data_IF_162956040231
#
_entry.id   IF_162956040231
#
_cell.length_a   1.000
_cell.length_b   1.000
_cell.length_c   1.000
_cell.angle_alpha   90.00
_cell.angle_beta   90.00
_cell.angle_gamma   90.00
#
_symmetry.space_group_name_H-M   'P 1'
#
loop_
_entity.id
_entity.type
_entity.pdbx_description
1 polymer ?
#
# COMPACT_ATOMS: atom_id res chain seq x y z
N UNK A 1 9.72 -14.19 -100.09
CA UNK A 1 9.94 -15.59 -99.42
C UNK A 1 11.45 -15.85 -99.40
N UNK A 2 11.81 -17.45 -98.92
CA UNK A 2 10.67 -17.55 -97.96
C UNK A 2 11.23 -16.74 -96.62
N UNK A 3 11.48 -17.34 -95.57
CA UNK A 3 11.36 -18.77 -94.38
C UNK A 3 11.02 -18.15 -93.24
N UNK A 4 10.05 -18.96 -91.95
CA UNK A 4 10.16 -18.39 -90.56
C UNK A 4 11.06 -19.26 -89.77
N UNK A 5 11.15 -18.53 -88.54
CA UNK A 5 10.85 -18.77 -86.86
C UNK A 5 11.39 -18.48 -86.02
N UNK A 6 10.25 -18.14 -85.03
CA UNK A 6 10.36 -18.30 -83.61
C UNK A 6 11.45 -18.19 -83.04
N UNK A 7 11.38 -17.21 -81.55
CA UNK A 7 11.59 -17.69 -80.08
C UNK A 7 11.09 -17.14 -79.19
N UNK A 8 11.12 -17.25 -78.19
CA UNK A 8 10.39 -16.10 -76.85
C UNK A 8 11.28 -15.43 -76.09
N UNK A 9 11.19 -14.74 -75.60
CA UNK A 9 11.26 -13.66 -74.22
C UNK A 9 9.92 -12.69 -74.09
N UNK A 10 9.15 -13.16 -72.69
CA UNK A 10 9.28 -13.21 -71.50
C UNK A 10 9.72 -11.33 -70.80
N UNK A 11 9.15 -10.43 -70.99
CA UNK A 11 8.72 -9.17 -70.15
C UNK A 11 7.75 -8.68 -69.32
N UNK A 12 8.33 -8.31 -67.88
CA UNK A 12 7.10 -8.09 -66.81
C UNK A 12 6.59 -6.65 -67.22
N UNK A 13 5.48 -6.69 -66.98
CA UNK A 13 5.26 -5.01 -66.54
C UNK A 13 4.22 -5.09 -65.16
N UNK A 14 4.57 -5.10 -64.14
CA UNK A 14 3.43 -4.94 -62.29
C UNK A 14 2.71 -3.84 -62.41
N UNK A 15 1.30 -3.96 -62.68
CA UNK A 15 0.63 -3.23 -62.54
C UNK A 15 0.03 -2.82 -60.80
N UNK A 16 0.44 -2.01 -60.33
CA UNK A 16 0.86 -1.13 -59.07
C UNK A 16 -1.01 -1.31 -58.14
N UNK A 17 -1.50 -1.79 -57.65
CA UNK A 17 -2.75 -2.18 -56.48
C UNK A 17 -2.48 -0.96 -55.17
N UNK A 18 -3.61 0.16 -55.55
CA UNK A 18 -3.30 0.68 -54.26
C UNK A 18 -4.58 0.12 -53.18
N UNK A 19 -3.58 -0.07 -51.69
CA UNK A 19 -4.77 -0.69 -51.02
C UNK A 19 -4.60 -0.03 -50.51
N UNK A 20 -6.18 0.51 -50.30
CA UNK A 20 -7.11 1.52 -49.02
C UNK A 20 -6.74 1.21 -47.87
N UNK A 21 -6.04 1.59 -46.74
CA UNK A 21 -5.80 1.19 -45.92
C UNK A 21 -6.57 1.61 -44.64
N UNK A 22 -8.08 0.95 -44.25
CA UNK A 22 -8.75 1.69 -43.36
C UNK A 22 -8.50 1.34 -42.10
N UNK A 23 -7.83 2.79 -41.44
CA UNK A 23 -7.77 2.77 -40.18
C UNK A 23 -8.88 3.15 -39.14
N UNK A 24 -8.90 1.69 -38.88
CA UNK A 24 -9.93 1.07 -38.30
C UNK A 24 -9.21 1.98 -36.36
N UNK A 25 -10.51 2.94 -35.71
CA UNK A 25 -9.33 3.35 -34.25
C UNK A 25 -9.55 2.23 -33.32
N UNK A 26 -8.29 2.41 -33.14
CA UNK A 26 -7.98 1.02 -32.03
C UNK A 26 -8.49 1.59 -30.93
N UNK A 27 -9.67 0.82 -30.29
CA UNK A 27 -10.36 1.02 -29.57
C UNK A 27 -9.47 0.47 -28.16
N UNK A 28 -9.22 1.59 -27.40
CA UNK A 28 -8.24 1.78 -26.09
C UNK A 28 -8.55 0.40 -25.53
N UNK A 29 -7.76 -0.41 -25.33
CA UNK A 29 -8.29 -1.68 -24.48
C UNK A 29 -7.67 -1.25 -23.11
N UNK A 30 -9.05 -1.21 -22.35
CA UNK A 30 -8.88 -0.71 -21.04
C UNK A 30 -7.95 -1.57 -20.40
N UNK A 31 -7.10 -0.55 -19.56
CA UNK A 31 -5.52 -1.28 -19.05
C UNK A 31 -6.72 -2.66 -17.86
N UNK A 32 -6.22 -3.64 -17.48
CA UNK A 32 -7.04 -4.67 -16.76
C UNK A 32 -7.00 -3.42 -15.42
N UNK A 33 -7.88 -3.92 -14.61
CA UNK A 33 -7.90 -3.88 -12.88
C UNK A 33 -7.12 -4.05 -12.25
N UNK A 34 -6.53 -3.23 -11.42
CA UNK A 34 -5.37 -3.77 -10.41
C UNK A 34 -5.82 -4.68 -9.36
N UNK A 35 -5.19 -5.20 -8.90
CA UNK A 35 -5.51 -5.96 -7.59
C UNK A 35 -4.38 -5.20 -6.86
N UNK A 36 -5.15 -5.59 -5.69
CA UNK A 36 -4.29 -4.17 -4.39
C UNK A 36 -2.89 -4.79 -4.49
N UNK A 37 -2.40 -5.98 -4.54
CA UNK A 37 -1.24 -6.49 -4.08
C UNK A 37 -0.20 -6.21 -5.22
N UNK A 38 -0.54 -6.04 -6.92
CA UNK A 38 -0.52 -5.58 -7.97
C UNK A 38 0.06 -4.18 -7.72
N UNK A 39 -0.56 -2.82 -7.12
CA UNK A 39 -0.61 -1.76 -7.24
C UNK A 39 0.14 -1.13 -6.10
N UNK A 40 0.27 -2.20 -4.52
CA UNK A 40 0.35 -1.47 -3.35
C UNK A 40 1.47 -2.75 -2.90
N UNK A 41 2.47 -2.44 -3.61
CA UNK A 41 3.58 -3.75 -3.27
C UNK A 41 4.38 -3.35 -2.10
N UNK A 42 4.62 -4.60 -1.43
CA UNK A 42 5.83 -4.22 -0.62
C UNK A 42 7.12 -5.04 -0.60
N UNK A 43 7.49 -5.31 -1.81
CA UNK A 43 8.71 -5.00 -2.64
C UNK A 43 9.48 -4.23 -2.52
N UNK A 44 11.40 -4.31 -2.71
CA UNK A 44 12.28 -3.25 -2.33
C UNK A 44 12.08 -2.32 -2.09
N UNK A 45 11.26 -2.05 -0.07
CA UNK A 45 10.92 -1.36 0.37
C UNK A 45 12.37 -0.72 0.92
N UNK A 46 12.34 0.87 0.90
CA UNK A 46 13.82 1.42 1.99
C UNK A 46 14.21 0.70 3.36
N UNK A 47 15.35 0.09 3.37
CA UNK A 47 16.26 -0.63 4.05
C UNK A 47 15.58 0.53 5.75
N UNK A 48 15.62 1.37 5.60
CA UNK A 48 15.06 2.38 6.89
C UNK A 48 14.03 3.46 6.49
N UNK A 49 13.11 3.32 7.07
CA UNK A 49 11.54 4.41 6.24
C UNK A 49 11.31 5.28 7.96
N UNK A 50 11.21 5.47 8.20
CA UNK A 50 10.56 6.94 9.43
C UNK A 50 9.31 7.57 8.53
N UNK A 51 8.00 7.71 8.70
CA UNK A 51 7.26 8.65 8.43
C UNK A 51 6.78 9.23 9.77
N UNK A 52 5.55 10.23 9.41
CA UNK A 52 4.80 10.90 10.04
C UNK A 52 3.38 11.03 8.88
N UNK A 53 2.37 10.27 9.77
CA UNK A 53 1.54 10.73 9.17
C UNK A 53 0.02 11.55 9.65
N UNK A 54 -1.00 12.13 9.53
CA UNK A 54 -2.00 12.80 9.83
C UNK A 54 -3.70 11.50 9.53
N UNK A 55 -4.08 11.08 10.72
CA UNK A 55 -5.05 10.17 10.18
C UNK A 55 -6.92 10.58 10.87
N UNK A 56 -8.01 10.25 10.78
CA UNK A 56 -9.06 10.90 11.25
C UNK A 56 -9.81 9.48 11.52
N UNK A 57 -9.70 9.64 12.49
CA UNK A 57 -10.26 8.49 13.17
C UNK A 57 -11.56 8.59 13.66
N UNK A 58 -12.43 7.67 14.85
CA UNK A 58 -13.80 8.24 15.19
C UNK A 58 -14.27 9.40 16.28
N UNK A 59 -12.59 10.07 16.86
CA UNK A 59 -13.21 10.86 17.85
C UNK A 59 -12.08 12.23 18.03
N UNK A 60 -11.47 12.21 16.35
CA UNK A 60 -10.39 13.09 15.90
C UNK A 60 -9.40 13.10 14.52
N UNK A 61 -8.88 13.86 14.50
CA UNK A 61 -7.57 13.89 13.68
C UNK A 61 -6.32 13.58 14.80
N UNK A 62 -5.89 12.19 14.62
CA UNK A 62 -4.80 12.21 15.29
C UNK A 62 -3.26 11.77 14.19
N UNK A 63 -1.84 12.03 15.40
CA UNK A 63 -0.47 12.29 14.85
C UNK A 63 -0.04 10.87 15.15
N UNK A 64 0.04 10.24 13.90
CA UNK A 64 0.53 8.71 13.66
C UNK A 64 2.57 9.09 13.60
N UNK A 65 3.26 8.53 14.01
CA UNK A 65 4.86 8.47 14.04
C UNK A 65 5.14 7.06 13.45
N UNK A 66 5.62 6.38 12.72
CA UNK A 66 6.08 4.74 12.56
C UNK A 66 7.07 5.00 12.01
N UNK A 67 8.13 4.10 12.64
CA UNK A 67 9.72 3.80 12.32
C UNK A 67 9.71 2.06 11.90
N UNK A 68 10.18 1.92 10.68
CA UNK A 68 10.10 0.65 9.97
C UNK A 68 12.04 0.39 9.79
N UNK A 69 12.18 -0.80 10.14
CA UNK A 69 13.45 -1.24 9.98
C UNK A 69 13.23 -2.06 9.31
N UNK A 70 13.10 -2.27 7.79
CA UNK A 70 13.28 -3.44 6.42
C UNK A 70 11.90 -4.14 6.90
N UNK A 71 11.73 -5.15 6.40
CA UNK A 71 10.74 -6.37 6.79
C UNK A 71 11.03 -7.07 8.09
N UNK A 72 11.57 -6.30 9.38
CA UNK A 72 12.09 -6.94 10.23
C UNK A 72 11.21 -6.70 11.48
N UNK A 73 11.62 -5.18 11.97
CA UNK A 73 10.53 -4.38 13.39
C UNK A 73 10.24 -3.25 12.99
N UNK A 74 8.70 -2.90 13.32
CA UNK A 74 8.37 -1.52 13.07
C UNK A 74 7.59 -0.70 14.76
N UNK A 75 7.88 0.22 15.10
CA UNK A 75 7.61 1.13 15.84
C UNK A 75 6.42 2.09 15.43
N UNK A 76 4.92 1.43 15.78
CA UNK A 76 4.04 2.87 15.51
C UNK A 76 3.75 3.71 16.90
N UNK A 77 3.75 4.72 16.85
CA UNK A 77 3.19 5.85 17.83
C UNK A 77 2.44 6.80 17.75
N UNK A 78 0.88 6.86 18.55
CA UNK A 78 -0.09 7.92 18.46
C UNK A 78 -0.03 8.40 19.33
N UNK A 79 -0.60 10.08 18.77
CA UNK A 79 -0.31 11.10 20.03
C UNK A 79 0.37 11.31 21.52
N UNK A 80 1.40 10.78 20.54
CA UNK A 80 2.36 10.51 22.59
C UNK A 80 1.54 9.51 23.29
N UNK A 81 0.38 9.02 23.21
CA UNK A 81 -0.26 8.25 23.75
C UNK A 81 -0.43 6.92 24.09
N UNK A 82 -0.30 6.32 22.83
CA UNK A 82 0.08 4.83 22.66
C UNK A 82 1.56 4.67 21.69
N UNK A 83 2.42 4.12 22.10
CA UNK A 83 3.44 3.30 21.11
C UNK A 83 2.34 1.56 20.98
N UNK A 84 3.26 1.08 19.87
CA UNK A 84 3.47 -0.48 19.52
C UNK A 84 4.27 -0.73 18.47
N UNK A 85 4.92 -1.52 19.52
CA UNK A 85 6.38 -2.24 18.82
C UNK A 85 5.76 -3.89 18.14
N UNK A 86 6.14 -3.69 16.85
CA UNK A 86 5.75 -5.48 16.33
C UNK A 86 7.50 -5.74 15.69
N UNK A 87 7.67 -7.20 16.08
CA UNK A 87 8.95 -8.02 15.69
C UNK A 87 8.29 -9.10 15.28
N UNK A 88 8.95 -8.94 13.74
CA UNK A 88 8.40 -10.66 13.55
C UNK A 88 9.84 -11.61 14.06
N UNK A 89 9.14 -13.23 13.66
CA UNK A 89 9.65 -13.86 13.82
C UNK A 89 11.09 -14.34 13.01
N UNK A 90 11.79 -14.74 12.99
CA UNK A 90 13.06 -14.84 12.07
C UNK A 90 13.30 -15.82 11.58
N UNK A 91 12.42 -16.64 12.29
CA UNK A 91 12.39 -18.23 11.62
C UNK A 91 11.18 -18.09 10.60
N UNK A 92 10.03 -17.65 11.32
CA UNK A 92 8.47 -17.29 9.94
C UNK A 92 8.40 -16.05 9.73
N UNK A 93 8.45 -14.96 8.91
CA UNK A 93 8.55 -14.04 8.66
C UNK A 93 6.63 -13.61 8.43
N UNK A 94 5.82 -14.82 8.81
CA UNK A 94 4.40 -14.42 8.51
C UNK A 94 3.74 -14.61 9.93
N UNK A 95 4.68 -14.48 10.85
CA UNK A 95 4.40 -14.65 12.76
C UNK A 95 5.01 -13.49 13.15
N UNK A 96 4.49 -12.73 13.73
CA UNK A 96 4.87 -11.82 14.67
C UNK A 96 4.30 -11.74 15.96
N UNK A 97 5.70 -10.84 16.96
CA UNK A 97 5.14 -9.93 18.33
C UNK A 97 4.74 -9.30 18.17
N UNK A 98 3.80 -8.72 18.52
CA UNK A 98 3.02 -7.19 18.80
C UNK A 98 3.51 -6.61 20.64
N UNK A 99 3.56 -5.55 20.90
CA UNK A 99 3.16 -5.21 22.07
C UNK A 99 2.69 -3.86 22.26
N UNK A 100 1.69 -3.49 23.01
CA UNK A 100 1.12 -2.20 23.00
C UNK A 100 1.58 -1.52 24.21
N UNK A 101 1.93 -0.46 24.25
CA UNK A 101 1.94 0.26 25.51
C UNK A 101 0.80 1.50 25.71
N UNK A 102 0.06 1.26 26.33
CA UNK A 102 -0.68 2.62 26.80
C UNK A 102 -0.12 3.61 28.01
N UNK A 103 0.24 4.78 27.10
CA UNK A 103 1.32 5.51 28.74
C UNK A 103 -0.30 6.30 29.45
N UNK A 104 -1.35 6.53 29.30
CA UNK A 104 -2.33 6.94 29.92
C UNK A 104 -2.68 6.18 30.83
N UNK A 105 -2.77 4.92 30.43
CA UNK A 105 -3.49 4.33 31.43
C UNK A 105 -2.20 2.63 32.16
N UNK A 106 -1.05 3.36 31.84
CA UNK A 106 0.54 2.57 32.03
C UNK A 106 0.00 1.07 32.11
N UNK A 107 -0.16 0.78 30.93
CA UNK A 107 -0.50 -0.81 30.50
C UNK A 107 0.52 -0.86 29.57
N UNK A 108 1.13 -1.88 29.73
CA UNK A 108 1.85 -2.86 28.52
C UNK A 108 1.19 -4.47 28.11
N UNK A 109 0.44 -4.33 26.98
CA UNK A 109 -0.13 -5.40 26.81
C UNK A 109 0.65 -6.14 25.08
N UNK A 110 1.10 -7.55 25.98
CA UNK A 110 2.10 -8.24 24.62
C UNK A 110 0.86 -9.31 23.73
N UNK A 111 0.68 -9.43 23.06
CA UNK A 111 -0.11 -10.21 21.89
C UNK A 111 0.50 -10.95 20.12
N UNK A 112 -0.04 -11.55 20.24
CA UNK A 112 0.89 -12.42 19.17
C UNK A 112 -0.14 -12.44 17.74
N UNK A 113 0.20 -12.81 16.89
CA UNK A 113 -0.72 -12.89 15.19
C UNK A 113 -1.65 -13.13 15.44
N UNK A 114 -1.93 -14.27 15.99
CA UNK A 114 -3.09 -15.53 15.82
C UNK A 114 -3.92 -15.24 17.31
N UNK A 115 -3.32 -14.35 18.24
CA UNK A 115 -4.62 -13.97 19.58
C UNK A 115 -5.28 -12.45 19.16
N UNK A 116 -4.15 -11.59 18.29
CA UNK A 116 -4.66 -10.43 17.51
C UNK A 116 -6.07 -11.36 16.69
N UNK A 117 -5.88 -11.89 15.83
CA UNK A 117 -7.48 -12.59 14.89
C UNK A 117 -8.23 -13.19 15.89
N UNK A 118 -8.08 -14.05 16.78
CA UNK A 118 -9.11 -14.35 18.14
C UNK A 118 -9.59 -12.73 18.40
N UNK A 119 -9.19 -11.86 18.72
CA UNK A 119 -9.84 -10.74 19.47
C UNK A 119 -10.65 -10.13 17.96
N UNK A 120 -10.92 -10.40 16.83
CA UNK A 120 -11.15 -9.61 15.78
C UNK A 120 -10.68 -8.23 15.55
N UNK A 121 -9.63 -8.08 15.47
CA UNK A 121 -8.67 -7.07 15.30
C UNK A 121 -7.69 -7.50 14.41
N UNK A 122 -7.93 -7.69 13.28
CA UNK A 122 -7.53 -8.19 11.73
C UNK A 122 -6.90 -6.86 11.37
N UNK A 123 -4.77 -6.48 12.00
CA UNK A 123 -4.33 -6.09 10.91
C UNK A 123 -2.72 -6.98 10.68
N UNK A 124 -2.92 -7.28 9.39
CA UNK A 124 -1.67 -7.58 9.13
C UNK A 124 -0.30 -6.66 9.15
N UNK A 125 1.14 -7.48 8.77
CA UNK A 125 2.16 -6.74 8.70
C UNK A 125 2.02 -5.02 7.35
N UNK A 126 1.30 -5.82 6.46
CA UNK A 126 1.16 -4.25 5.23
C UNK A 126 0.17 -3.22 6.37
N UNK A 127 -1.15 -3.62 6.89
CA UNK A 127 -1.45 -2.59 7.68
C UNK A 127 -0.89 -1.85 8.13
N UNK A 128 -0.13 -2.85 9.30
CA UNK A 128 1.08 -2.25 10.57
C UNK A 128 2.09 -1.32 9.68
N UNK A 129 2.72 -1.83 9.02
CA UNK A 129 4.00 -0.88 8.24
C UNK A 129 3.61 0.17 7.40
N UNK A 130 2.18 0.45 6.54
CA UNK A 130 1.80 0.81 5.70
C UNK A 130 0.90 1.98 6.13
N UNK A 131 0.06 1.30 6.51
CA UNK A 131 -1.10 2.34 6.95
C UNK A 131 -2.42 2.49 6.12
N UNK A 132 -2.62 1.27 5.09
CA UNK A 132 -3.46 0.38 3.99
C UNK A 132 -3.94 -0.32 4.85
N UNK A 133 -5.11 -0.69 4.93
CA UNK A 133 -5.76 -1.91 5.41
C UNK A 133 -5.75 -2.87 3.73
N UNK A 134 -6.06 -3.91 3.41
CA UNK A 134 -6.42 -4.83 2.58
C UNK A 134 -8.01 -5.07 2.62
N UNK A 135 -8.08 -4.92 1.32
CA UNK A 135 -10.21 -4.76 1.42
C UNK A 135 -10.39 -6.10 1.53
N UNK A 136 -11.60 -6.18 2.40
CA UNK A 136 -12.38 -7.52 2.58
C UNK A 136 -13.64 -7.91 1.52
N UNK A 137 -13.51 -8.66 0.95
CA UNK A 137 -14.51 -9.29 -0.37
C UNK A 137 -14.22 -8.85 -1.40
N UNK A 138 -14.99 -8.29 -2.07
CA UNK A 138 -15.31 -7.89 -3.54
C UNK A 138 -14.77 -6.59 -3.71
N UNK A 139 -13.94 -6.02 -4.30
CA UNK A 139 -13.10 -4.81 -4.38
C UNK A 139 -12.88 -4.23 -6.19
N UNK A 140 -13.08 -2.95 -6.46
CA UNK A 140 -12.44 -2.47 -7.40
C UNK A 140 -11.36 -1.59 -7.51
N UNK A 141 -9.83 -1.78 -8.02
CA UNK A 141 -8.83 -0.55 -7.83
C UNK A 141 -8.59 -0.43 -9.50
N UNK A 142 -8.44 1.16 -9.88
CA UNK A 142 -8.63 1.44 -10.98
C UNK A 142 -7.64 2.86 -11.08
N UNK A 143 -6.88 3.02 -12.05
CA UNK A 143 -6.22 4.58 -12.33
C UNK A 143 -7.23 5.58 -12.25
N UNK A 144 -6.35 6.68 -10.98
CA UNK A 144 -7.55 7.86 -11.49
C UNK A 144 -7.00 8.93 -11.77
N UNK A 145 -7.19 9.94 -10.70
CA UNK A 145 -7.04 11.56 -11.08
C UNK A 145 -7.04 11.98 -8.92
N UNK A 146 -6.07 12.84 -9.33
CA UNK A 146 -6.19 13.44 -7.88
C UNK A 146 -7.95 14.55 -7.67
N UNK A 147 -8.26 13.90 -6.59
CA UNK A 147 -9.98 14.71 -6.56
C UNK A 147 -9.57 16.06 -5.97
N UNK A 148 -10.69 17.13 -6.58
CA UNK A 148 -10.30 18.52 -6.08
C UNK A 148 -10.34 18.48 -4.83
N UNK A 149 -9.37 19.79 -4.40
CA UNK A 149 -9.39 20.02 -2.86
C UNK A 149 -8.29 18.83 -2.00
N UNK A 150 -7.44 17.60 -2.63
CA UNK A 150 -6.51 17.14 -2.43
C UNK A 150 -5.69 17.63 -2.02
N UNK A 151 -4.81 17.30 -0.66
CA UNK A 151 -3.50 17.85 -0.22
C UNK A 151 -2.36 17.47 -0.92
N UNK A 152 -1.69 18.52 -1.40
CA UNK A 152 0.03 18.09 -1.62
C UNK A 152 0.41 16.57 -0.96
N UNK A 153 0.63 15.58 -1.56
CA UNK A 153 1.55 14.54 -1.26
C UNK A 153 2.93 15.29 -0.73
N UNK A 154 3.05 14.47 0.11
CA UNK A 154 5.05 14.67 0.86
C UNK A 154 6.03 14.09 -0.56
N UNK A 155 5.28 12.58 -1.04
CA UNK A 155 6.41 12.28 -2.10
C UNK A 155 5.65 12.40 -3.22
N UNK A 156 5.87 11.78 -4.15
CA UNK A 156 5.14 11.44 -5.69
C UNK A 156 4.92 10.82 -5.77
N UNK A 157 3.25 10.36 -6.14
CA UNK A 157 2.59 9.18 -5.62
C UNK A 157 1.79 9.16 -7.36
N UNK A 158 1.11 7.94 -7.47
CA UNK A 158 0.13 7.48 -8.23
C UNK A 158 -1.09 7.29 -7.75
N UNK A 159 -2.32 8.15 -8.30
CA UNK A 159 -3.53 8.15 -7.98
C UNK A 159 -4.50 6.62 -8.47
N UNK A 160 -5.11 6.22 -7.11
CA UNK A 160 -6.05 4.69 -7.53
C UNK A 160 -7.31 5.24 -6.58
N UNK A 161 -8.64 4.62 -7.58
CA UNK A 161 -9.82 4.65 -7.14
C UNK A 161 -10.33 3.27 -6.10
N UNK A 162 -10.24 3.26 -5.15
CA UNK A 162 -10.43 1.61 -4.34
C UNK A 162 -12.11 1.74 -4.27
N UNK A 163 -12.82 1.08 -4.37
CA UNK A 163 -14.22 1.04 -4.84
C UNK A 163 -14.36 -0.22 -4.04
N UNK A 164 -15.33 -0.42 -2.71
CA UNK A 164 -15.76 -1.74 -2.18
C UNK A 164 -17.14 -1.42 -1.35
N UNK A 165 -18.32 -2.07 -2.11
CA UNK A 165 -19.59 -2.02 -1.25
C UNK A 165 -19.92 -0.37 -1.97
N UNK A 166 -20.48 0.08 -1.72
CA UNK A 166 -20.50 1.87 -1.04
C UNK A 166 -19.88 2.96 -0.79
N UNK A 167 -18.60 1.96 -0.38
CA UNK A 167 -17.45 2.91 -0.16
C UNK A 167 -16.47 3.32 -1.10
N UNK A 168 -16.26 4.49 -1.62
CA UNK A 168 -15.01 4.78 -2.47
C UNK A 168 -14.00 6.09 -1.90
N UNK A 169 -13.01 5.35 -2.06
CA UNK A 169 -11.45 5.84 -1.27
C UNK A 169 -10.58 5.94 -2.93
N UNK A 170 -9.95 7.25 -2.29
CA UNK A 170 -8.89 7.84 -3.85
C UNK A 170 -7.26 7.53 -2.66
N UNK A 171 -6.51 6.60 -3.23
CA UNK A 171 -5.47 6.30 -2.65
C UNK A 171 -4.47 6.97 -3.42
N UNK A 172 -3.58 7.83 -3.17
CA UNK A 172 -2.32 8.59 -3.63
C UNK A 172 -0.87 7.96 -3.18
N UNK A 173 -0.64 6.93 -4.12
CA UNK A 173 0.36 6.04 -3.66
C UNK A 173 1.65 6.21 -4.45
N UNK A 174 2.76 6.25 -3.20
CA UNK A 174 3.96 6.10 -3.27
C UNK A 174 5.09 4.93 -3.97
N UNK A 175 5.13 4.37 -5.24
CA UNK A 175 6.26 3.52 -5.10
C UNK A 175 7.59 3.88 -4.85
N UNK A 176 8.01 4.97 -4.25
CA UNK A 176 9.57 5.08 -4.11
C UNK A 176 9.31 4.92 -2.45
N UNK A 177 8.54 5.29 -1.55
CA UNK A 177 8.18 5.16 -0.24
C UNK A 177 7.47 3.86 0.41
N UNK A 178 6.85 3.35 -0.34
CA UNK A 178 6.13 2.31 -0.14
C UNK A 178 4.82 2.69 0.82
N UNK A 179 4.26 3.44 0.54
CA UNK A 179 2.80 4.53 1.40
C UNK A 179 1.92 4.98 0.79
N UNK A 180 0.67 5.04 1.25
CA UNK A 180 -0.53 5.88 0.90
C UNK A 180 -0.17 7.26 1.09
N UNK A 181 0.72 8.23 0.35
CA UNK A 181 1.02 9.43 0.78
C UNK A 181 -0.60 10.27 1.39
N UNK A 182 -1.47 9.93 0.29
CA UNK A 182 -2.98 10.69 0.74
C UNK A 182 -3.85 9.35 0.52
N UNK A 183 -4.91 9.33 1.99
CA UNK A 183 -6.32 8.62 1.18
C UNK A 183 -7.37 9.37 1.54
N UNK A 184 -7.90 9.59 -0.06
CA UNK A 184 -9.02 10.78 0.35
C UNK A 184 -10.42 10.03 0.43
N UNK A 185 -11.30 10.23 1.02
CA UNK A 185 -12.72 9.43 0.78
C UNK A 185 -13.69 10.67 0.17
N UNK A 186 -14.02 10.57 -0.87
CA UNK A 186 -15.40 10.78 -2.01
C UNK A 186 -16.61 11.54 -1.19
N UNK A 187 -17.15 9.95 -0.14
CA UNK A 187 -18.20 10.23 0.55
C UNK A 187 -17.48 11.43 1.91
N UNK A 188 -16.56 11.84 2.09
CA UNK A 188 -16.35 12.93 3.32
C UNK A 188 -16.09 14.76 2.51
N UNK A 189 -15.78 13.89 1.22
CA UNK A 189 -14.73 14.84 0.28
C UNK A 189 -13.74 15.62 1.24
N UNK A 190 -12.82 15.05 1.95
CA UNK A 190 -12.14 14.94 2.61
C UNK A 190 -10.65 13.96 2.59
N UNK A 191 -9.11 14.62 2.71
CA UNK A 191 -8.76 13.62 3.43
C UNK A 191 -8.93 12.41 4.91
N UNK A 192 -8.81 11.53 4.55
CA UNK A 192 -9.00 10.72 5.93
C UNK A 192 -7.50 10.14 6.60
N UNK A 193 -6.43 10.33 5.52
CA UNK A 193 -5.29 9.72 5.70
C UNK A 193 -4.18 10.34 4.96
N UNK A 194 -3.33 10.94 6.01
CA UNK A 194 -2.33 12.08 4.94
C UNK A 194 -0.60 11.67 5.29
N UNK A 195 -0.02 11.45 4.45
CA UNK A 195 2.25 11.20 5.03
C UNK A 195 2.17 13.12 4.96
N UNK A 196 2.76 13.11 6.19
CA UNK A 196 3.61 14.91 6.39
C UNK A 196 4.82 15.13 6.37
N UNK A 197 5.55 13.96 6.72
CA UNK A 197 6.70 13.88 6.63
C UNK A 197 7.31 11.85 6.06
N UNK A 198 8.49 12.12 5.48
CA UNK A 198 9.29 10.89 5.32
C UNK A 198 10.94 10.94 5.34
N UNK A 199 11.63 10.24 5.96
CA UNK A 199 12.86 9.86 6.43
C UNK A 199 13.36 8.41 5.75
N UNK A 200 14.98 8.49 5.43
CA UNK A 200 15.63 7.41 4.84
C UNK A 200 16.75 7.24 6.02
N UNK A 201 16.94 8.29 7.30
CA UNK A 201 18.37 7.89 7.71
C UNK A 201 18.01 6.56 8.43
N UNK A 202 19.24 5.88 8.81
CA UNK A 202 19.17 4.54 9.95
C UNK A 202 18.58 4.68 10.98
N UNK A 203 17.73 4.15 11.62
CA UNK A 203 16.60 3.60 12.84
C UNK A 203 18.51 3.21 13.49
N UNK A 204 18.04 3.59 15.03
CA UNK A 204 19.15 3.39 15.66
C UNK A 204 18.34 2.56 16.82
N UNK A 205 18.82 1.49 17.30
CA UNK A 205 18.42 0.33 17.76
C UNK A 205 17.02 0.81 19.94
N UNK A 206 17.59 1.81 20.10
CA UNK A 206 16.96 2.46 21.15
C UNK A 206 15.55 3.45 20.67
N UNK A 207 15.30 3.18 19.16
CA UNK A 207 13.87 3.95 18.79
C UNK A 207 13.01 2.25 19.67
N UNK A 208 13.53 0.95 19.20
CA UNK A 208 12.59 0.31 19.37
C UNK A 208 13.21 -0.22 21.04
N UNK A 209 13.43 0.02 22.24
CA UNK A 209 13.47 0.20 23.67
C UNK A 209 11.97 0.27 23.89
N UNK A 210 11.14 -0.65 24.73
CA UNK A 210 10.37 -0.26 25.82
C UNK A 210 10.47 0.56 26.72
N UNK A 211 9.44 1.47 26.95
CA UNK A 211 9.44 2.99 28.21
C UNK A 211 8.55 2.10 29.34
N UNK A 212 8.51 1.19 29.82
CA UNK A 212 7.24 0.55 30.43
C UNK A 212 7.67 0.41 31.97
N UNK A 213 8.03 1.09 32.30
CA UNK A 213 9.21 0.98 34.04
C UNK A 213 8.05 1.47 34.30
N UNK A 214 7.26 0.81 35.47
CA UNK A 214 6.52 0.57 36.30
C UNK A 214 4.85 0.79 35.75
N UNK A 215 5.25 0.39 34.50
CA UNK A 215 3.13 -0.31 34.05
C UNK A 215 2.82 -1.73 34.80
N UNK A 216 1.99 -1.52 34.48
CA UNK A 216 0.93 -3.02 34.66
C UNK A 216 1.37 -3.82 33.48
N UNK A 217 1.59 -5.36 33.57
CA UNK A 217 1.96 -6.01 32.19
C UNK A 217 1.27 -7.04 31.88
N UNK A 218 0.62 -7.16 30.86
CA UNK A 218 -0.74 -8.00 30.90
C UNK A 218 0.00 -8.88 29.47
N UNK A 219 -0.12 -10.39 29.19
CA UNK A 219 0.63 -10.98 28.26
C UNK A 219 -0.90 -11.23 27.86
N UNK A 220 -1.46 -10.69 26.78
CA UNK A 220 -3.60 -11.37 26.22
C UNK A 220 -2.92 -12.95 25.93
N UNK A 221 -1.88 -13.65 25.34
CA UNK A 221 -1.69 -15.10 25.16
C UNK A 221 -1.82 -15.89 26.04
N UNK A 222 -1.23 -15.54 27.20
CA UNK A 222 -1.18 -16.26 28.35
C UNK A 222 -2.72 -16.45 28.83
N UNK A 223 -3.66 -15.13 28.82
CA UNK A 223 -5.08 -14.99 29.37
C UNK A 223 -5.64 -15.92 28.12
N UNK A 224 -5.70 -16.00 27.09
CA UNK A 224 -6.30 -16.66 25.86
C UNK A 224 -5.77 -17.90 25.84
N UNK A 225 -5.12 -18.29 26.72
CA UNK A 225 -4.53 -19.59 26.57
C UNK A 225 -5.06 -20.28 27.97
N UNK A 226 -5.83 -19.60 28.69
CA UNK A 226 -6.12 -20.07 29.80
C UNK A 226 -7.93 -20.68 30.07
N UNK A 227 -8.49 -20.01 29.32
CA UNK A 227 -10.05 -19.37 29.08
C UNK A 227 -10.61 -20.73 27.97
#
# INVERSE_FOLDING_TARGET
MPRLSVSKASGWAAGAALLCSVLAPAAAAGRPAGTFESVFQSGDEPAALFYRAEFTGSDGVHVLQVWRDRQVRLRRKTDEVLDTYVVRNSADPLEYQMTVVDYRKRITTRIDRNNLIRLGHFSDWFDLAHGLRHPVGEYRLAPTSAPAGAPIPASACRWYVLSQGNTLNRICWSAREHLPMVIWSDAKASAIWRVTQVDHRPIGDDVFVLHDTGFVRNDANADIEGD
#
